data_IF_101784201598
#
_entry.id   IF_101784201598
#
_cell.length_a   1.000
_cell.length_b   1.000
_cell.length_c   1.000
_cell.angle_alpha   90.00
_cell.angle_beta   90.00
_cell.angle_gamma   90.00
#
_symmetry.space_group_name_H-M   'P 1'
#
loop_
_entity.id
_entity.type
_entity.pdbx_description
1 polymer ?
#
# COMPACT_ATOMS: atom_id res chain seq x y z
N UNK A 1 51.02 19.52 -38.19
CA UNK A 1 51.26 19.07 -36.62
C UNK A 1 50.20 20.07 -36.07
N UNK A 2 50.00 21.17 -36.64
CA UNK A 2 48.85 22.10 -35.08
C UNK A 2 47.54 21.66 -35.09
N UNK A 3 47.19 21.04 -36.21
CA UNK A 3 45.23 20.55 -36.08
C UNK A 3 45.46 19.02 -35.26
N UNK A 4 46.15 18.27 -35.47
CA UNK A 4 46.17 17.49 -34.15
C UNK A 4 46.43 17.65 -32.70
N UNK A 5 46.80 18.34 -32.81
CA UNK A 5 46.66 19.54 -31.63
C UNK A 5 45.62 20.02 -30.66
N UNK A 6 45.16 20.80 -31.92
CA UNK A 6 43.71 21.15 -31.72
C UNK A 6 42.52 20.39 -31.50
N UNK A 7 42.47 19.28 -32.00
CA UNK A 7 41.63 18.36 -31.83
C UNK A 7 41.92 17.41 -30.41
N UNK A 8 43.31 16.95 -29.90
CA UNK A 8 43.29 16.87 -28.57
C UNK A 8 43.55 17.68 -27.98
N UNK A 9 43.44 18.87 -27.68
CA UNK A 9 42.80 19.84 -26.69
C UNK A 9 41.31 19.93 -26.40
N UNK A 10 40.25 19.42 -27.90
CA UNK A 10 38.66 19.63 -27.91
C UNK A 10 38.38 18.88 -27.18
N UNK A 11 39.13 17.29 -27.49
CA UNK A 11 38.71 16.13 -26.89
C UNK A 11 38.97 16.12 -25.49
N UNK A 12 40.31 16.55 -25.14
CA UNK A 12 39.92 16.83 -23.18
C UNK A 12 39.13 17.39 -22.84
N UNK A 13 38.94 18.90 -23.04
CA UNK A 13 37.59 19.62 -22.91
C UNK A 13 36.64 18.65 -22.62
N UNK A 14 36.18 18.20 -24.10
CA UNK A 14 34.69 17.25 -23.84
C UNK A 14 34.36 16.39 -22.64
N UNK A 15 35.74 15.99 -22.44
CA UNK A 15 36.08 14.82 -21.67
C UNK A 15 35.56 15.21 -20.63
N UNK A 16 36.17 16.74 -19.60
CA UNK A 16 36.41 17.17 -18.49
C UNK A 16 34.79 17.74 -18.15
N UNK A 17 34.17 17.87 -19.19
CA UNK A 17 32.65 18.52 -19.43
C UNK A 17 31.87 17.79 -19.26
N UNK A 18 31.76 16.39 -19.93
CA UNK A 18 31.31 15.36 -19.53
C UNK A 18 31.31 14.37 -17.94
N UNK A 19 32.84 14.79 -17.40
CA UNK A 19 32.84 14.14 -16.45
C UNK A 19 32.29 14.86 -15.26
N UNK A 20 32.45 16.27 -15.31
CA UNK A 20 31.67 17.24 -14.53
C UNK A 20 30.67 17.22 -14.65
N UNK A 21 29.65 16.72 -15.43
CA UNK A 21 28.23 16.66 -15.39
C UNK A 21 27.88 15.34 -14.82
N UNK A 22 28.62 14.09 -14.94
CA UNK A 22 28.33 13.30 -14.35
C UNK A 22 28.42 13.39 -12.74
N UNK A 23 29.44 14.06 -12.43
CA UNK A 23 29.46 14.21 -11.02
C UNK A 23 28.55 14.99 -10.19
N UNK A 24 28.18 15.95 -11.03
CA UNK A 24 26.79 16.78 -10.71
C UNK A 24 25.26 15.71 -10.60
N UNK A 25 25.70 15.01 -11.72
CA UNK A 25 23.97 14.28 -11.66
C UNK A 25 23.81 13.30 -10.52
N UNK A 26 25.09 12.65 -10.08
CA UNK A 26 25.61 11.93 -9.20
C UNK A 26 25.46 12.40 -7.75
N UNK A 27 26.00 13.66 -8.03
CA UNK A 27 25.92 14.26 -6.49
C UNK A 27 24.48 15.23 -5.96
N UNK A 28 23.83 15.07 -6.94
CA UNK A 28 22.15 15.29 -6.68
C UNK A 28 21.11 14.17 -5.89
N UNK A 29 21.67 12.95 -6.79
CA UNK A 29 21.26 11.34 -6.35
C UNK A 29 21.58 11.00 -4.92
N UNK A 30 23.02 11.63 -4.31
CA UNK A 30 23.40 11.50 -3.10
C UNK A 30 22.81 12.20 -1.79
N UNK A 31 22.60 13.49 -2.83
CA UNK A 31 22.17 14.10 -1.77
C UNK A 31 20.07 14.33 -1.31
N UNK A 32 19.73 13.46 -2.35
CA UNK A 32 18.20 13.11 -2.02
C UNK A 32 18.03 12.93 -0.77
N UNK A 33 17.10 13.74 0.24
CA UNK A 33 16.57 13.37 2.11
C UNK A 33 16.05 12.05 1.99
N UNK A 34 16.80 11.38 2.56
CA UNK A 34 16.58 10.23 3.07
C UNK A 34 14.90 10.19 3.78
N UNK A 35 14.08 9.41 2.97
CA UNK A 35 12.68 9.33 3.50
C UNK A 35 12.86 8.84 4.36
N UNK A 36 12.81 9.06 5.41
CA UNK A 36 11.91 8.64 6.93
C UNK A 36 11.09 7.78 6.10
N UNK A 37 11.22 6.64 6.11
CA UNK A 37 9.82 5.83 6.33
C UNK A 37 9.08 5.69 7.00
N UNK A 38 7.74 6.20 7.95
CA UNK A 38 7.05 5.30 8.89
C UNK A 38 6.88 3.93 9.20
N UNK A 39 7.17 3.71 10.29
CA UNK A 39 7.17 2.32 11.09
C UNK A 39 5.45 1.81 10.90
N UNK A 40 4.96 0.65 10.07
CA UNK A 40 3.59 0.23 9.77
C UNK A 40 3.46 -0.75 11.06
N UNK A 41 3.52 -0.75 12.25
CA UNK A 41 3.46 -1.37 13.10
C UNK A 41 3.63 -0.62 14.23
N UNK A 42 2.96 0.61 14.77
CA UNK A 42 3.41 1.17 15.53
C UNK A 42 2.51 1.03 16.61
N UNK A 43 1.23 0.27 16.98
CA UNK A 43 0.41 0.26 17.86
C UNK A 43 0.82 -1.45 18.85
N UNK A 44 1.45 -0.79 20.17
CA UNK A 44 2.08 -2.00 20.86
C UNK A 44 0.83 -3.17 21.45
N UNK A 45 -0.32 -3.13 21.31
CA UNK A 45 -1.10 -3.58 22.19
C UNK A 45 -1.72 -4.40 20.64
N UNK A 46 -1.81 -4.21 19.27
CA UNK A 46 -2.07 -4.97 18.38
C UNK A 46 -0.83 -5.39 17.43
N UNK A 47 0.52 -5.41 18.14
CA UNK A 47 1.65 -5.50 17.56
C UNK A 47 1.30 -7.23 17.19
N UNK A 48 1.15 -8.21 17.94
CA UNK A 48 0.88 -9.39 17.23
C UNK A 48 0.05 -9.53 16.23
N UNK A 49 -1.25 -8.69 15.96
CA UNK A 49 -2.15 -8.95 15.83
C UNK A 49 -2.08 -7.96 13.82
N UNK A 50 -1.49 -9.42 12.88
CA UNK A 50 -1.66 -8.43 12.07
C UNK A 50 -3.10 -8.10 11.34
N UNK A 51 -4.00 -8.52 11.60
CA UNK A 51 -5.26 -8.37 10.76
C UNK A 51 -6.02 -6.93 11.60
N UNK A 52 -5.16 -6.25 12.90
CA UNK A 52 -5.88 -5.20 13.40
C UNK A 52 -4.93 -3.96 13.00
N UNK A 53 -3.45 -4.42 12.41
CA UNK A 53 -2.99 -3.39 12.15
C UNK A 53 -2.83 -2.66 10.97
N UNK A 54 -3.29 -1.18 10.54
CA UNK A 54 -3.20 -0.82 9.52
C UNK A 54 -1.98 -0.64 8.75
N UNK A 55 -1.72 -0.56 7.44
CA UNK A 55 -0.63 -0.35 6.76
C UNK A 55 -0.94 1.32 6.45
N UNK A 56 -2.15 1.73 5.89
CA UNK A 56 -1.79 3.17 5.25
C UNK A 56 -3.42 3.41 5.58
N UNK A 57 -3.56 5.38 5.54
CA UNK A 57 -4.56 5.76 5.14
C UNK A 57 -4.59 6.88 4.49
N UNK A 58 -5.39 6.49 3.55
CA UNK A 58 -5.71 7.97 1.96
C UNK A 58 -7.10 8.24 1.90
N UNK A 59 -7.16 9.81 2.30
CA UNK A 59 -8.01 10.80 1.78
C UNK A 59 -7.66 11.56 0.90
N UNK A 60 -8.58 12.00 -0.14
CA UNK A 60 -8.33 12.52 -1.57
C UNK A 60 -9.70 12.81 -1.69
N UNK A 61 -10.05 14.29 -2.61
CA UNK A 61 -11.17 14.57 -3.39
C UNK A 61 -11.48 13.67 -4.55
N UNK A 62 -12.59 12.89 -4.33
CA UNK A 62 -12.68 12.17 -5.68
C UNK A 62 -12.68 13.03 -6.93
N UNK A 63 -11.95 11.92 -8.28
CA UNK A 63 -11.38 12.03 -9.34
C UNK A 63 -13.21 12.42 -10.03
N UNK A 64 -14.06 11.75 -9.67
CA UNK A 64 -15.39 11.41 -10.26
C UNK A 64 -16.57 12.33 -10.01
N UNK A 65 -16.37 12.54 -8.59
CA UNK A 65 -16.94 14.56 -8.16
C UNK A 65 -16.51 14.76 -7.12
N UNK A 66 -16.17 16.16 -7.59
CA UNK A 66 -15.11 17.31 -6.61
C UNK A 66 -15.75 17.25 -5.11
N UNK A 67 -17.37 17.27 -5.41
CA UNK A 67 -17.82 17.61 -4.27
C UNK A 67 -17.54 16.47 -2.75
N UNK A 68 -17.17 15.32 -3.01
CA UNK A 68 -17.28 14.01 -2.19
C UNK A 68 -15.09 13.68 -1.90
N UNK A 69 -15.36 13.58 -1.26
CA UNK A 69 -13.91 13.14 -0.12
C UNK A 69 -14.22 11.23 -0.20
N UNK A 70 -12.38 10.84 -0.30
CA UNK A 70 -12.93 9.28 -0.90
C UNK A 70 -12.11 9.16 0.84
N UNK A 71 -12.31 8.76 1.83
CA UNK A 71 -10.97 7.76 2.44
C UNK A 71 -10.82 6.35 2.19
N UNK A 72 -10.14 5.57 2.68
CA UNK A 72 -9.70 4.77 2.10
C UNK A 72 -9.04 4.36 3.08
N UNK A 73 -8.57 3.20 3.22
CA UNK A 73 -7.53 2.31 4.47
C UNK A 73 -7.42 1.13 4.16
N UNK A 74 -5.92 0.66 4.60
CA UNK A 74 -4.96 -0.83 4.00
C UNK A 74 -4.79 -1.67 5.04
N UNK A 75 -4.99 -2.76 4.98
CA UNK A 75 -4.60 -3.85 6.20
C UNK A 75 -3.62 -4.72 5.38
N UNK A 76 -3.17 -5.75 6.13
CA UNK A 76 -2.32 -6.75 5.67
C UNK A 76 -1.86 -6.46 4.47
N UNK A 77 -0.32 -6.17 3.91
CA UNK A 77 -0.24 -6.23 2.55
C UNK A 77 0.59 -7.11 1.96
N UNK A 78 0.41 -7.16 0.74
CA UNK A 78 0.78 -8.16 0.04
C UNK A 78 -0.10 -9.21 -0.34
N UNK A 79 -1.11 -9.40 -0.49
CA UNK A 79 -2.39 -10.42 -0.87
C UNK A 79 -2.33 -10.92 -1.95
N UNK A 80 -1.66 -11.72 -2.62
CA UNK A 80 -0.97 -12.43 -4.10
C UNK A 80 -2.33 -13.80 -4.03
N UNK A 81 -2.75 -13.64 -5.48
CA UNK A 81 -3.64 -14.63 -5.49
C UNK A 81 -3.28 -16.36 -5.46
N UNK A 82 -1.52 -16.11 -5.05
CA UNK A 82 -1.09 -17.41 -5.39
C UNK A 82 -1.18 -17.86 -4.03
N UNK A 83 -1.46 -17.08 -2.76
CA UNK A 83 -1.50 -17.37 -1.33
C UNK A 83 -2.44 -18.34 -1.09
N UNK A 84 -3.33 -19.00 -2.07
CA UNK A 84 -4.14 -20.43 -1.73
C UNK A 84 -3.45 -21.57 -1.01
N UNK A 85 -4.25 -22.72 -0.63
CA UNK A 85 -5.81 -22.50 -0.61
C UNK A 85 -6.38 -21.83 0.31
N UNK A 86 -5.70 -20.75 1.73
CA UNK A 86 -6.90 -20.25 2.19
C UNK A 86 -6.30 -18.85 1.74
N UNK A 87 -7.04 -18.33 1.36
CA UNK A 87 -6.97 -16.70 0.97
C UNK A 87 -7.37 -15.84 2.27
N UNK A 88 -7.20 -14.50 2.08
CA UNK A 88 -7.34 -13.42 2.99
C UNK A 88 -8.36 -13.35 3.15
N UNK A 89 -8.55 -12.58 4.58
CA UNK A 89 -10.38 -12.54 5.14
C UNK A 89 -10.22 -11.04 5.95
N UNK A 90 -10.91 -10.53 6.52
CA UNK A 90 -10.83 -9.89 7.70
C UNK A 90 -11.17 -10.29 8.82
N UNK A 91 -10.73 -10.04 9.81
CA UNK A 91 -10.83 -10.73 11.25
C UNK A 91 -12.00 -10.29 11.67
N UNK A 92 -13.08 -11.29 12.16
CA UNK A 92 -14.47 -11.00 12.75
C UNK A 92 -14.23 -10.43 13.35
N UNK A 93 -13.08 -10.42 14.72
CA UNK A 93 -13.20 -9.97 16.12
C UNK A 93 -12.68 -8.10 15.90
N UNK A 94 -12.57 -8.42 14.82
CA UNK A 94 -11.40 -6.61 14.80
C UNK A 94 -12.97 -5.58 14.10
N UNK A 95 -12.88 -4.51 14.98
CA UNK A 95 -13.45 -3.22 14.18
C UNK A 95 -12.60 -2.30 12.99
N UNK A 96 -12.63 -2.16 12.24
CA UNK A 96 -11.80 -1.50 11.23
C UNK A 96 -12.51 0.39 11.38
N UNK A 97 -12.26 0.59 11.84
CA UNK A 97 -12.81 2.39 12.45
C UNK A 97 -11.67 3.44 11.70
N UNK A 98 -12.62 4.33 10.75
CA UNK A 98 -11.96 5.81 10.44
C UNK A 98 -13.24 6.56 11.06
N UNK A 99 -12.37 7.31 11.56
CA UNK A 99 -12.84 8.11 12.60
C UNK A 99 -12.49 10.03 11.94
N UNK A 100 -13.93 10.51 11.74
CA UNK A 100 -12.94 11.85 11.20
C UNK A 100 -13.96 12.86 12.10
N UNK A 101 -12.99 13.92 12.72
CA UNK A 101 -13.66 15.27 12.90
C UNK A 101 -13.45 16.61 12.21
N UNK A 102 -14.18 17.05 11.91
CA UNK A 102 -14.33 17.90 11.02
C UNK A 102 -14.40 19.40 11.41
N UNK A 103 -14.33 19.18 12.53
CA UNK A 103 -14.18 20.59 13.46
C UNK A 103 -13.12 21.19 14.36
N UNK A 104 -12.22 19.90 14.47
CA UNK A 104 -11.39 20.58 14.92
C UNK A 104 -10.43 20.39 16.38
N UNK A 105 -11.58 19.61 16.99
CA UNK A 105 -11.83 19.16 18.67
C UNK A 105 -11.29 18.23 18.87
N UNK A 106 -10.83 17.43 17.86
CA UNK A 106 -10.55 16.30 18.50
C UNK A 106 -11.15 15.04 18.47
N UNK A 107 -12.33 15.01 18.48
CA UNK A 107 -13.50 14.11 19.04
C UNK A 107 -14.02 13.66 17.36
N UNK A 108 -14.15 13.06 17.39
CA UNK A 108 -14.71 12.32 15.85
C UNK A 108 -16.41 13.06 16.02
N UNK A 109 -16.45 13.28 15.18
CA UNK A 109 -18.17 13.88 14.34
C UNK A 109 -18.85 12.26 13.39
N UNK A 110 -17.96 11.89 12.70
CA UNK A 110 -18.02 11.12 12.25
C UNK A 110 -17.13 9.59 12.43
N UNK A 111 -17.87 8.40 12.24
CA UNK A 111 -16.95 7.06 12.68
C UNK A 111 -17.32 6.08 11.45
N UNK A 112 -16.90 6.05 10.01
CA UNK A 112 -16.87 4.62 9.31
C UNK A 112 -16.34 3.45 9.92
N UNK A 113 -17.01 2.48 9.60
CA UNK A 113 -16.79 1.13 10.30
C UNK A 113 -16.87 0.02 9.70
N UNK A 114 -16.39 -0.70 9.28
CA UNK A 114 -16.00 -1.97 8.37
C UNK A 114 -16.02 -3.11 9.39
N UNK A 115 -17.17 -4.00 9.73
CA UNK A 115 -17.05 -5.30 10.65
C UNK A 115 -17.40 -6.10 9.48
N UNK A 116 -16.47 -6.88 9.27
CA UNK A 116 -16.79 -8.52 8.48
C UNK A 116 -17.51 -10.09 9.16
N UNK A 117 -17.92 -11.09 8.81
CA UNK A 117 -18.32 -12.14 9.29
C UNK A 117 -18.11 -12.91 8.15
N UNK A 118 -17.77 -14.18 8.51
CA UNK A 118 -17.64 -15.79 7.78
C UNK A 118 -18.88 -16.56 7.91
N UNK A 119 -19.41 -16.66 7.06
CA UNK A 119 -20.80 -18.24 6.58
C UNK A 119 -19.96 -18.92 5.81
N UNK A 120 -19.59 -19.95 7.11
CA UNK A 120 -18.77 -21.28 6.91
C UNK A 120 -20.39 -22.45 6.53
N UNK A 121 -20.39 -22.86 4.92
CA UNK A 121 -21.51 -23.63 4.34
C UNK A 121 -21.94 -24.88 4.82
N UNK A 122 -20.61 -25.77 4.98
CA UNK A 122 -20.15 -26.94 4.97
C UNK A 122 -19.33 -27.06 6.34
N UNK A 123 -19.82 -27.57 7.33
CA UNK A 123 -19.07 -27.43 8.52
C UNK A 123 -18.11 -28.44 9.35
N UNK A 124 -18.17 -29.58 8.11
CA UNK A 124 -17.29 -30.83 7.94
C UNK A 124 -16.10 -30.50 7.28
N UNK A 125 -15.51 -29.66 6.91
CA UNK A 125 -14.18 -29.30 6.20
C UNK A 125 -14.12 -27.73 6.74
N UNK A 126 -12.45 -27.48 6.67
CA UNK A 126 -11.49 -26.71 6.94
C UNK A 126 -11.16 -25.50 5.43
N UNK A 127 -12.01 -26.61 4.41
CA UNK A 127 -11.43 -25.74 3.12
C UNK A 127 -12.42 -24.78 2.83
N UNK A 128 -11.55 -23.38 1.85
CA UNK A 128 -11.76 -22.51 1.38
C UNK A 128 -13.25 -22.46 0.36
N UNK A 129 -13.09 -23.83 -0.05
CA UNK A 129 -13.57 -24.42 -1.21
C UNK A 129 -14.12 -25.55 -1.51
N UNK A 130 -15.02 -26.01 -1.95
CA UNK A 130 -15.48 -27.86 -1.79
C UNK A 130 -15.34 -28.17 -3.57
N UNK A 131 -14.78 -27.47 -4.55
CA UNK A 131 -14.93 -27.70 -5.70
C UNK A 131 -14.64 -26.14 -6.89
N UNK A 132 -14.75 -26.24 -8.16
CA UNK A 132 -14.26 -24.76 -8.45
C UNK A 132 -15.56 -23.45 -8.45
N UNK A 133 -15.09 -22.50 -7.59
CA UNK A 133 -16.29 -21.62 -7.54
C UNK A 133 -16.82 -20.86 -8.52
N UNK A 134 -18.03 -21.38 -9.12
CA UNK A 134 -19.16 -21.14 -10.04
C UNK A 134 -19.31 -19.51 -10.03
N UNK A 135 -20.10 -18.72 -10.77
CA UNK A 135 -20.77 -17.44 -10.19
C UNK A 135 -22.29 -17.58 -9.23
N UNK A 136 -22.35 -19.13 -9.32
CA UNK A 136 -23.00 -19.34 -8.09
C UNK A 136 -22.74 -19.15 -6.42
N UNK A 137 -21.62 -19.42 -6.95
CA UNK A 137 -21.08 -19.47 -4.92
C UNK A 137 -21.26 -20.98 -4.51
N UNK A 138 -21.92 -21.87 -5.05
CA UNK A 138 -22.09 -23.42 -5.01
C UNK A 138 -20.77 -23.90 -3.88
N UNK A 139 -19.92 -24.11 -4.66
CA UNK A 139 -18.76 -24.51 -4.16
C UNK A 139 -17.80 -23.54 -2.89
N UNK A 140 -18.37 -22.38 -3.06
CA UNK A 140 -17.35 -21.51 -2.08
C UNK A 140 -17.61 -21.07 -0.51
N UNK A 141 -17.36 -22.01 0.28
CA UNK A 141 -17.56 -22.95 1.70
C UNK A 141 -17.48 -21.73 2.61
N UNK A 142 -16.49 -20.97 2.79
CA UNK A 142 -15.84 -19.32 3.77
C UNK A 142 -16.47 -18.49 2.90
N UNK A 143 -17.27 -18.07 3.50
CA UNK A 143 -18.11 -16.87 2.83
C UNK A 143 -17.79 -15.50 3.75
N UNK A 144 -17.04 -14.63 3.04
CA UNK A 144 -17.48 -13.02 3.66
C UNK A 144 -18.09 -12.32 3.48
N UNK A 145 -18.41 -11.65 4.44
CA UNK A 145 -19.80 -10.45 4.68
C UNK A 145 -19.35 -9.38 5.16
N UNK A 146 -19.97 -8.51 5.13
CA UNK A 146 -19.34 -6.63 5.35
C UNK A 146 -20.45 -5.87 5.76
#
# INVERSE_FOLDING_TARGET
MKHKRFLLRALTAAGTLALGLTMVATSVLITAPAADASSHREAPLISKDAYADNTDTYVFVSPENPDNVVLMGSWIPFEGPEGGPNYFEWDENVLYDIHVDNNGDAVPDFTYTLQASVDVQNPATFLYNTGPIGADGSNWNRQQRY
#
